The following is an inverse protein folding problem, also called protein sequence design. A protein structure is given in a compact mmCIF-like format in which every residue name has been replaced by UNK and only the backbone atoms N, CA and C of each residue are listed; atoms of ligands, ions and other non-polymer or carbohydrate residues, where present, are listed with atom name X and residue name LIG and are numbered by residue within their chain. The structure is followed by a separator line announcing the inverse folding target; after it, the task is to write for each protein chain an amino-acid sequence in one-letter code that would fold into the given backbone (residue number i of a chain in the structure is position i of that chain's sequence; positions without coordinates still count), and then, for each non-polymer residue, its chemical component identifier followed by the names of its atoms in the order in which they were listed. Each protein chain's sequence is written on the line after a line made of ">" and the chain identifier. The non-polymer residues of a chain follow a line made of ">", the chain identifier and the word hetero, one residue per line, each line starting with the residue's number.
data_IF_722923712364
#
_entry.id   IF_722923712364
#
_cell.length_a   1.000
_cell.length_b   1.000
_cell.length_c   1.000
_cell.angle_alpha   90.00
_cell.angle_beta   90.00
_cell.angle_gamma   90.00
#
_symmetry.space_group_name_H-M   'P 1'
#
loop_
_entity.id
_entity.type
_entity.pdbx_description
1 polymer ?
#
# COMPACT_ATOMS: atom_id res chain seq x y z
N UNK A 1 16.90 -11.06 5.47
CA UNK A 1 16.18 -10.27 4.73
C UNK A 1 16.39 -9.42 4.06
N UNK A 2 16.47 -9.12 2.85
CA UNK A 2 17.20 -8.17 2.01
C UNK A 2 16.75 -6.62 1.97
N UNK A 3 16.62 -5.76 1.72
CA UNK A 3 15.92 -4.17 1.58
C UNK A 3 16.64 -3.78 0.11
N UNK A 4 15.89 -3.61 -0.58
CA UNK A 4 15.87 -2.95 -2.36
C UNK A 4 15.21 -1.78 -2.28
N UNK A 5 15.34 -0.61 -2.84
CA UNK A 5 14.84 0.54 -3.11
C UNK A 5 13.77 0.01 -4.28
N UNK A 6 12.53 1.23 -4.14
CA UNK A 6 11.15 0.77 -5.17
C UNK A 6 12.19 1.19 -6.77
N UNK A 7 13.64 1.76 -7.03
CA UNK A 7 14.10 2.07 -8.56
C UNK A 7 14.67 1.12 -8.69
N UNK A 8 14.83 -0.28 -8.02
CA UNK A 8 15.60 -1.64 -8.12
C UNK A 8 14.58 -2.87 -8.93
N UNK A 9 13.50 -2.39 -8.67
CA UNK A 9 12.26 -3.45 -8.82
C UNK A 9 12.75 -3.31 -10.80
N UNK A 10 12.49 -2.15 -11.59
CA UNK A 10 13.32 -2.08 -12.62
C UNK A 10 14.22 -2.21 -12.73
N UNK A 11 15.23 -1.96 -12.38
CA UNK A 11 16.83 -2.09 -12.79
C UNK A 11 17.61 -3.52 -12.81
N UNK A 12 16.82 -4.07 -11.62
CA UNK A 12 17.08 -5.32 -10.61
C UNK A 12 16.11 -6.16 -10.94
N UNK A 13 15.23 -6.83 -11.97
CA UNK A 13 14.56 -7.50 -11.58
C UNK A 13 14.41 -9.07 -11.32
N UNK A 14 15.38 -9.24 -11.97
CA UNK A 14 15.75 -10.99 -12.10
C UNK A 14 16.66 -11.47 -10.93
N UNK A 15 17.75 -10.34 -10.47
CA UNK A 15 18.36 -10.39 -9.24
C UNK A 15 17.44 -10.68 -7.92
N UNK A 16 16.19 -9.60 -8.21
CA UNK A 16 14.91 -9.44 -6.91
C UNK A 16 14.94 -10.83 -6.92
N UNK A 17 14.03 -11.10 -8.22
CA UNK A 17 13.32 -12.55 -8.59
C UNK A 17 13.81 -13.74 -7.74
N UNK A 18 15.34 -13.16 -7.82
CA UNK A 18 15.96 -14.87 -7.37
C UNK A 18 16.11 -14.73 -6.30
N UNK A 19 16.50 -13.38 -5.39
CA UNK A 19 16.57 -13.25 -3.97
C UNK A 19 15.34 -13.53 -3.13
N UNK A 20 14.28 -13.22 -4.21
CA UNK A 20 12.59 -13.35 -3.13
C UNK A 20 12.73 -15.11 -3.77
N UNK A 21 12.68 -15.71 -4.49
CA UNK A 21 12.52 -17.05 -4.24
C UNK A 21 13.17 -17.67 -3.48
N UNK A 22 14.58 -17.21 -2.71
CA UNK A 22 15.15 -18.23 -1.65
C UNK A 22 14.96 -17.29 0.08
N UNK A 23 14.29 -16.32 0.15
CA UNK A 23 13.84 -15.33 1.06
C UNK A 23 13.18 -14.43 0.78
N UNK A 24 12.18 -13.64 1.44
CA UNK A 24 10.81 -12.72 1.09
C UNK A 24 12.55 -11.07 1.04
N UNK A 25 12.03 -10.30 0.11
CA UNK A 25 13.10 -9.25 0.79
C UNK A 25 11.91 -7.80 0.95
N UNK A 26 12.60 -6.95 0.96
CA UNK A 26 11.67 -5.55 1.54
C UNK A 26 12.15 -4.59 0.61
N UNK A 27 10.72 -4.77 -0.30
CA UNK A 27 11.23 -2.97 -1.30
C UNK A 27 10.95 -2.15 -0.64
N UNK A 28 11.71 -0.89 -0.56
CA UNK A 28 11.17 0.18 0.45
C UNK A 28 11.27 1.47 -0.72
N UNK A 29 10.53 2.66 -0.14
CA UNK A 29 10.38 3.91 -1.00
C UNK A 29 11.00 5.19 -0.01
N UNK A 30 11.64 5.75 -0.45
CA UNK A 30 12.43 6.93 0.55
C UNK A 30 12.78 6.50 2.26
N UNK A 31 13.51 5.34 1.89
CA UNK A 31 14.09 4.49 2.88
C UNK A 31 13.06 4.16 3.86
N UNK A 32 11.79 3.94 3.98
CA UNK A 32 11.03 3.36 4.28
C UNK A 32 10.33 2.06 3.96
N UNK A 33 10.04 0.71 4.56
CA UNK A 33 9.66 -0.66 4.51
C UNK A 33 8.33 -0.04 4.06
N UNK A 34 7.72 -0.56 2.39
CA UNK A 34 6.36 -0.72 1.85
C UNK A 34 6.04 -2.05 1.47
N UNK A 35 6.61 -2.72 0.62
CA UNK A 35 6.57 -3.97 0.45
C UNK A 35 7.27 -5.22 0.39
N UNK A 36 6.63 -6.45 0.68
CA UNK A 36 7.48 -7.50 0.45
C UNK A 36 7.54 -8.42 -0.53
N UNK A 37 8.24 -8.47 -1.20
CA UNK A 37 8.17 -9.59 -2.71
C UNK A 37 9.27 -10.80 -1.30
N UNK A 38 8.06 -12.22 -2.16
CA UNK A 38 8.55 -13.34 -1.75
C UNK A 38 7.80 -14.42 -2.79
N UNK A 39 8.06 -15.50 -2.91
CA UNK A 39 7.60 -16.55 -3.50
C UNK A 39 6.17 -16.63 -3.16
N UNK A 40 5.34 -17.19 -4.53
CA UNK A 40 3.98 -17.59 -4.02
C UNK A 40 3.38 -18.51 -2.66
N UNK A 41 4.26 -20.02 -3.13
CA UNK A 41 4.43 -20.87 -2.20
C UNK A 41 4.72 -20.22 -0.60
N UNK A 42 5.39 -19.53 0.01
CA UNK A 42 5.95 -18.42 1.25
C UNK A 42 4.36 -17.62 1.42
N UNK A 43 4.06 -16.93 0.50
CA UNK A 43 2.87 -16.36 0.43
C UNK A 43 1.48 -16.94 0.72
N UNK A 44 1.27 -18.32 0.41
CA UNK A 44 0.30 -19.33 0.64
C UNK A 44 0.18 -19.74 1.85
N UNK A 45 1.38 -20.15 2.45
CA UNK A 45 1.96 -20.99 3.09
C UNK A 45 1.63 -19.61 4.58
N UNK A 46 2.10 -18.62 4.43
CA UNK A 46 1.87 -17.05 5.45
C UNK A 46 0.09 -17.29 5.89
N UNK A 47 -0.54 -17.10 4.53
CA UNK A 47 -2.47 -16.91 4.34
C UNK A 47 -2.96 -17.67 5.02
N UNK A 48 -2.57 -19.24 5.23
CA UNK A 48 -2.74 -20.62 5.91
C UNK A 48 -2.44 -20.48 6.94
N UNK A 49 -1.92 -19.72 7.67
CA UNK A 49 -1.12 -19.95 8.86
C UNK A 49 -2.11 -18.71 9.56
N UNK A 50 -2.23 -17.60 8.70
CA UNK A 50 -3.23 -16.67 9.22
C UNK A 50 -4.22 -16.35 9.24
N UNK A 51 -4.82 -17.67 8.89
CA UNK A 51 -6.35 -17.87 8.76
C UNK A 51 -6.74 -19.17 10.40
N UNK A 52 -5.75 -19.98 10.61
CA UNK A 52 -5.80 -20.81 11.75
C UNK A 52 -5.47 -19.71 12.70
N UNK A 53 -4.73 -18.37 12.79
CA UNK A 53 -4.47 -17.30 13.70
C UNK A 53 -5.53 -16.00 14.02
N UNK A 54 -6.50 -16.56 12.28
CA UNK A 54 -7.37 -15.05 12.62
C UNK A 54 -7.26 -13.89 12.61
N UNK A 55 -5.67 -13.81 11.76
CA UNK A 55 -5.38 -12.13 12.18
C UNK A 55 -5.07 -11.49 10.70
N UNK A 56 -5.56 -12.37 9.51
CA UNK A 56 -5.14 -11.39 7.95
C UNK A 56 -6.27 -10.86 7.69
N UNK A 57 -7.70 -11.58 7.81
CA UNK A 57 -9.15 -11.24 7.22
C UNK A 57 -9.57 -9.34 7.79
N UNK A 58 -8.70 -9.43 8.95
CA UNK A 58 -8.84 -8.17 9.78
C UNK A 58 -8.67 -7.15 8.94
N UNK A 59 -6.68 -7.39 8.19
CA UNK A 59 -5.95 -6.32 7.87
C UNK A 59 -6.54 -5.87 6.24
N UNK A 60 -6.82 -6.77 5.64
CA UNK A 60 -7.52 -6.92 4.20
C UNK A 60 -8.70 -6.06 4.14
N UNK A 61 -9.28 -6.18 5.41
CA UNK A 61 -11.06 -5.17 5.41
C UNK A 61 -10.14 -3.89 5.75
N UNK A 62 -9.39 -3.48 6.32
CA UNK A 62 -9.15 -2.16 6.54
C UNK A 62 -8.14 -1.67 4.85
N UNK A 63 -7.79 -2.42 4.05
CA UNK A 63 -7.48 -1.39 3.27
C UNK A 63 -8.37 -1.58 1.90
N UNK A 64 -9.07 -2.38 1.91
CA UNK A 64 -11.00 -2.18 1.28
C UNK A 64 -11.56 -0.89 1.84
N UNK A 65 -11.36 -0.68 2.81
CA UNK A 65 -11.90 0.29 3.30
C UNK A 65 -11.83 1.66 3.17
N UNK A 66 -10.65 1.67 2.49
CA UNK A 66 -9.91 2.89 2.05
C UNK A 66 -10.41 3.26 0.40
N UNK A 67 -10.81 2.29 -0.50
CA UNK A 67 -11.57 2.74 -1.26
C UNK A 67 -12.86 3.11 -0.87
N UNK A 68 -13.64 3.53 -0.18
CA UNK A 68 -14.87 3.49 0.64
C UNK A 68 -14.48 4.89 0.99
N UNK A 69 -14.27 6.06 0.38
CA UNK A 69 -14.27 7.14 1.51
C UNK A 69 -16.18 8.26 0.39
N UNK A 70 -16.93 7.81 1.29
CA UNK A 70 -17.94 8.95 0.84
C UNK A 70 -17.70 9.61 0.07
N UNK A 71 -17.72 9.83 -1.10
CA UNK A 71 -17.00 10.80 -2.05
C UNK A 71 -18.36 12.22 -1.05
N UNK A 72 -18.44 13.31 -0.52
CA UNK A 72 -19.20 14.03 -0.04
C UNK A 72 -20.29 14.38 -1.12
N UNK A 73 -21.29 14.55 -1.33
CA UNK A 73 -22.08 15.18 -2.30
C UNK A 73 -21.32 17.11 -2.59
N UNK A 74 -20.58 17.27 -4.25
CA UNK A 74 -20.65 18.29 -4.25
C UNK A 74 -21.84 19.31 -4.45
N UNK A 75 -22.06 19.63 -3.28
CA UNK A 75 -23.24 20.34 -3.05
C UNK A 75 -23.33 21.11 -1.71
N UNK A 76 -22.97 20.35 -0.58
CA UNK A 76 -23.18 21.04 0.42
C UNK A 76 -21.92 21.75 1.20
N UNK A 77 -21.85 22.90 1.46
CA UNK A 77 -21.07 23.90 2.05
C UNK A 77 -20.23 24.82 1.29
N UNK A 78 -19.96 25.09 0.16
CA UNK A 78 -19.31 26.15 -0.38
C UNK A 78 -19.74 27.36 -0.51
N UNK A 79 -19.31 28.22 -0.07
CA UNK A 79 -20.34 29.44 -0.06
C UNK A 79 -20.15 30.09 -0.94
N UNK A 80 -21.02 30.66 -1.50
CA UNK A 80 -21.75 31.57 -2.95
C UNK A 80 -20.44 32.38 -3.09
N UNK A 81 -19.82 32.62 -4.45
CA UNK A 81 -18.28 33.31 -4.93
C UNK A 81 -18.92 34.84 -4.32
N UNK A 82 -19.88 35.24 -3.73
CA UNK A 82 -20.34 36.78 -3.29
C UNK A 82 -19.76 36.75 -1.98
N UNK A 83 -19.34 35.71 -1.12
CA UNK A 83 -19.25 35.75 0.27
C UNK A 83 -17.48 35.85 0.98
N UNK A 84 -17.31 35.76 0.06
CA UNK A 84 -15.35 35.60 0.20
C UNK A 84 -14.72 36.78 0.65
N UNK A 85 -14.50 36.87 1.94
CA UNK A 85 -13.89 37.92 2.81
C UNK A 85 -12.48 38.00 1.85
N UNK A 86 -11.89 39.05 1.10
CA UNK A 86 -10.80 39.66 0.59
C UNK A 86 -10.60 39.62 -0.52
N UNK A 87 -11.83 40.09 -1.54
CA UNK A 87 -11.00 40.56 -3.08
C UNK A 87 -11.19 42.20 -2.61
N UNK A 88 -10.31 42.35 -1.99
CA UNK A 88 -9.74 44.21 -2.12
C UNK A 88 -8.05 44.26 -2.92
N UNK A 89 -8.00 45.07 -3.93
CA UNK A 89 -6.86 45.50 -4.63
C UNK A 89 -6.95 44.66 -6.43
#
# INVERSE_FOLDING_TARGET
>A
MQRFPSQDLQRNSGVLQEAALREPVVITHHGRDRLVLMSFQEYERLKQRDRQDGAFEHRLAEVASLDHLPGGNPGEGAPSPQEWPGKRG
#
